data_IF_398805471156
#
_entry.id   IF_398805471156
#
_cell.length_a   1.000
_cell.length_b   1.000
_cell.length_c   1.000
_cell.angle_alpha   90.00
_cell.angle_beta   90.00
_cell.angle_gamma   90.00
#
_symmetry.space_group_name_H-M   'P 1'
#
loop_
_entity.id
_entity.type
_entity.pdbx_description
1 polymer ?
#
# COMPACT_ATOMS: atom_id res chain seq x y z
N UNK A 1 5.84 35.83 40.40
CA UNK A 1 7.31 35.39 39.52
C UNK A 1 6.32 34.43 38.74
N UNK A 2 6.86 34.85 37.19
CA UNK A 2 5.56 34.33 36.13
C UNK A 2 5.96 32.85 35.85
N UNK A 3 4.34 32.19 35.81
CA UNK A 3 4.33 31.08 34.80
C UNK A 3 5.21 31.13 33.44
N UNK A 4 5.14 29.97 32.95
CA UNK A 4 5.70 29.50 31.84
C UNK A 4 5.81 27.98 31.71
N UNK A 5 4.52 27.30 31.38
CA UNK A 5 4.34 25.87 31.02
C UNK A 5 4.56 26.30 29.92
N UNK A 6 5.63 25.36 29.31
CA UNK A 6 5.60 25.08 27.65
C UNK A 6 3.98 24.49 27.39
N UNK A 7 3.40 25.32 27.17
CA UNK A 7 1.97 24.16 25.95
C UNK A 7 2.72 24.01 24.66
N UNK A 8 2.76 22.46 24.34
CA UNK A 8 2.91 22.17 23.00
C UNK A 8 2.03 22.40 21.87
N UNK A 9 2.67 22.84 21.02
CA UNK A 9 1.61 23.71 19.91
C UNK A 9 1.11 22.10 19.24
N UNK A 10 -0.20 23.11 18.60
CA UNK A 10 -1.59 21.53 18.26
C UNK A 10 -0.74 21.71 16.71
N UNK A 11 -0.67 20.07 16.45
CA UNK A 11 -0.30 19.59 14.85
C UNK A 11 -1.57 20.54 13.71
N UNK A 12 -1.31 20.39 13.07
CA UNK A 12 -2.09 21.17 11.72
C UNK A 12 -3.32 20.67 11.56
N UNK A 13 -4.39 20.57 12.38
CA UNK A 13 -6.04 20.23 12.34
C UNK A 13 -6.73 20.60 10.45
N UNK A 14 -6.08 20.97 9.90
CA UNK A 14 -6.76 22.01 8.84
C UNK A 14 -6.28 20.73 7.32
N UNK A 15 -5.53 20.05 7.77
CA UNK A 15 -4.61 18.74 6.38
C UNK A 15 -5.74 18.05 6.34
N UNK A 16 -5.71 17.03 7.74
CA UNK A 16 -7.28 15.81 7.73
C UNK A 16 -8.29 16.07 7.41
N UNK A 17 -9.05 17.38 7.66
CA UNK A 17 -10.08 18.16 7.42
C UNK A 17 -10.14 18.10 6.07
N UNK A 18 -9.51 18.24 4.83
CA UNK A 18 -9.55 17.81 3.01
C UNK A 18 -8.83 16.55 3.07
N UNK A 19 -8.46 15.71 2.87
CA UNK A 19 -8.47 14.20 3.30
C UNK A 19 -9.59 13.90 3.25
N UNK A 20 -10.26 14.41 4.66
CA UNK A 20 -11.60 13.09 4.67
C UNK A 20 -12.62 14.23 3.94
N UNK A 21 -12.41 14.85 3.28
CA UNK A 21 -13.59 15.55 1.87
C UNK A 21 -13.36 13.80 0.47
N UNK A 22 -12.05 14.54 0.41
CA UNK A 22 -11.76 13.63 -0.97
C UNK A 22 -11.57 11.93 -0.92
N UNK A 23 -11.30 11.67 0.49
CA UNK A 23 -11.42 10.37 0.59
C UNK A 23 -13.02 9.72 1.15
N UNK A 24 -14.04 10.51 1.32
CA UNK A 24 -15.41 10.40 1.41
C UNK A 24 -15.85 9.40 0.65
N UNK A 25 -15.50 9.85 -0.85
CA UNK A 25 -16.50 8.91 -1.81
C UNK A 25 -15.79 7.58 -1.77
N UNK A 26 -14.57 7.19 -1.22
CA UNK A 26 -13.54 5.97 -1.20
C UNK A 26 -14.57 4.85 -1.01
N UNK A 27 -14.53 3.63 -1.33
CA UNK A 27 -15.08 2.68 -0.50
C UNK A 27 -14.25 2.24 0.52
N UNK A 28 -14.82 1.92 1.25
CA UNK A 28 -14.23 1.03 3.14
C UNK A 28 -13.92 -0.22 2.77
N UNK A 29 -12.95 -0.12 2.56
CA UNK A 29 -12.01 -2.15 2.51
C UNK A 29 -11.58 -2.07 3.57
N UNK A 30 -11.97 -3.54 4.46
CA UNK A 30 -11.56 -3.57 5.89
C UNK A 30 -10.08 -4.38 5.74
N UNK A 31 -9.10 -4.11 6.43
CA UNK A 31 -7.66 -4.56 6.25
C UNK A 31 -7.94 -6.07 7.32
N UNK A 32 -7.90 -7.02 6.15
CA UNK A 32 -7.94 -8.48 7.13
C UNK A 32 -6.52 -8.93 6.98
N UNK A 33 -5.23 -8.61 7.05
CA UNK A 33 -3.86 -8.82 7.28
C UNK A 33 -3.28 -8.03 6.14
N UNK A 34 -2.01 -8.38 5.89
CA UNK A 34 -0.71 -8.07 4.85
C UNK A 34 -1.28 -8.17 3.47
N UNK A 35 -2.26 -8.95 2.72
CA UNK A 35 -3.10 -9.41 2.48
C UNK A 35 -4.54 -9.49 2.39
N UNK A 36 -5.10 -8.46 1.79
CA UNK A 36 -6.79 -8.20 1.66
C UNK A 36 -6.82 -8.69 0.27
N UNK A 37 -7.37 -10.32 0.05
CA UNK A 37 -8.44 -10.10 -1.15
C UNK A 37 -10.15 -9.89 -1.41
N UNK A 38 -10.01 -8.67 -1.57
CA UNK A 38 -11.49 -7.88 -1.88
C UNK A 38 -11.85 -8.56 -3.12
N UNK A 39 -10.92 -9.00 -4.20
CA UNK A 39 -11.66 -9.26 -5.71
C UNK A 39 -11.49 -10.49 -5.77
N UNK A 40 -11.39 -11.79 -4.37
CA UNK A 40 -11.31 -13.03 -4.63
C UNK A 40 -11.00 -13.90 -5.88
N UNK A 41 -9.52 -13.30 -6.03
CA UNK A 41 -8.91 -13.91 -7.39
C UNK A 41 -7.36 -14.39 -6.61
N UNK A 42 -7.01 -14.72 -5.89
CA UNK A 42 -5.97 -15.39 -5.16
C UNK A 42 -6.03 -16.88 -4.51
N UNK A 43 -5.73 -17.90 -4.94
CA UNK A 43 -6.20 -19.34 -3.99
C UNK A 43 -5.79 -19.05 -2.70
N UNK A 44 -6.02 -19.63 -1.51
CA UNK A 44 -5.96 -19.84 -0.08
C UNK A 44 -4.65 -19.56 -0.01
N UNK A 45 -3.68 -21.00 -0.98
CA UNK A 45 -2.38 -21.00 -0.51
C UNK A 45 -1.58 -19.99 -1.04
N UNK A 46 -1.86 -19.19 -2.17
CA UNK A 46 -1.06 -17.95 -2.54
C UNK A 46 -0.97 -16.64 -1.52
N UNK A 47 -2.98 -16.78 -0.94
CA UNK A 47 -2.64 -15.59 -0.09
C UNK A 47 -1.72 -15.80 1.15
N UNK A 48 -1.87 -17.05 1.53
CA UNK A 48 -1.67 -17.57 3.30
C UNK A 48 0.22 -17.88 2.75
N UNK A 49 1.14 -17.96 1.48
CA UNK A 49 2.68 -17.61 1.16
C UNK A 49 2.73 -16.40 1.04
N UNK A 50 1.95 -15.20 0.69
CA UNK A 50 2.08 -14.06 0.54
C UNK A 50 2.27 -13.56 1.86
N UNK A 51 1.49 -13.62 2.73
CA UNK A 51 1.03 -13.16 4.17
C UNK A 51 1.96 -13.53 4.65
N UNK A 52 2.52 -14.58 5.12
CA UNK A 52 4.17 -15.01 5.68
C UNK A 52 5.34 -14.26 4.98
N UNK A 53 5.27 -14.34 3.59
CA UNK A 53 6.66 -13.62 2.93
C UNK A 53 6.66 -11.95 2.80
N UNK A 54 5.08 -11.30 3.30
CA UNK A 54 5.47 -10.14 3.71
C UNK A 54 5.51 -10.14 5.23
N UNK A 55 5.26 -10.95 6.03
CA UNK A 55 5.19 -10.74 8.00
C UNK A 55 6.58 -11.16 7.76
N UNK A 56 7.81 -12.08 6.94
CA UNK A 56 9.27 -11.80 6.87
C UNK A 56 9.75 -10.92 6.45
N UNK A 57 9.46 -9.82 5.30
CA UNK A 57 10.33 -8.98 4.49
C UNK A 57 9.87 -7.21 6.01
N UNK A 58 8.73 -7.41 6.66
CA UNK A 58 8.79 -6.70 7.95
C UNK A 58 9.26 -6.75 8.86
N UNK A 59 9.65 -7.81 9.25
CA UNK A 59 10.35 -8.39 10.19
C UNK A 59 12.04 -8.33 10.39
N UNK A 60 11.77 -8.28 9.13
CA UNK A 60 13.85 -7.77 8.39
C UNK A 60 14.03 -6.47 8.18
N UNK A 61 13.26 -5.83 7.50
CA UNK A 61 13.02 -4.28 6.98
C UNK A 61 12.65 -3.41 8.54
N UNK A 62 11.87 -3.63 8.93
CA UNK A 62 10.41 -2.59 9.83
C UNK A 62 9.44 -1.87 8.60
N UNK A 63 9.99 -2.11 7.15
CA UNK A 63 9.08 -1.56 6.52
C UNK A 63 7.50 -2.45 6.20
N UNK A 64 6.84 -2.00 6.44
CA UNK A 64 5.32 -2.60 6.11
C UNK A 64 4.68 -2.22 4.70
N UNK A 65 4.83 -3.52 4.03
CA UNK A 65 4.04 -3.62 2.68
C UNK A 65 2.74 -4.49 2.76
N UNK A 66 1.80 -3.82 1.71
CA UNK A 66 0.37 -4.94 2.19
C UNK A 66 -0.11 -5.07 1.04
N UNK A 67 -0.75 -6.13 0.51
CA UNK A 67 -1.23 -6.02 -0.54
C UNK A 67 -2.96 -6.03 -1.07
N UNK A 68 -3.84 -5.66 -1.75
CA UNK A 68 -4.81 -5.42 -1.48
C UNK A 68 -5.66 -5.70 -3.20
N UNK A 69 -6.46 -6.19 -3.10
CA UNK A 69 -7.31 -6.98 -4.57
C UNK A 69 -8.61 -6.12 -4.28
N UNK A 70 -8.90 -4.95 -5.28
CA UNK A 70 -10.06 -4.45 -5.14
C UNK A 70 -11.18 -4.80 -6.03
N UNK A 71 -12.23 -5.84 -5.51
CA UNK A 71 -13.11 -6.41 -6.67
C UNK A 71 -13.56 -4.88 -7.69
N UNK A 72 -13.28 -3.49 -7.32
CA UNK A 72 -13.68 -2.52 -7.94
C UNK A 72 -13.46 -1.31 -7.37
N UNK A 73 -12.99 -0.04 -7.89
CA UNK A 73 -12.88 1.13 -7.44
C UNK A 73 -13.70 1.91 -7.71
N UNK A 74 -15.29 1.27 -7.42
CA UNK A 74 -16.42 2.11 -7.71
C UNK A 74 -16.40 3.51 -8.12
N UNK A 75 -15.83 3.74 -9.59
CA UNK A 75 -15.50 4.77 -10.36
C UNK A 75 -14.46 6.04 -9.62
N UNK A 76 -14.08 5.61 -8.26
CA UNK A 76 -12.82 6.56 -8.03
C UNK A 76 -11.48 6.03 -8.13
N UNK A 77 -10.61 7.37 -8.98
CA UNK A 77 -9.29 7.37 -9.61
C UNK A 77 -8.70 6.30 -8.78
N UNK A 78 -7.72 5.73 -9.38
CA UNK A 78 -6.90 4.65 -8.42
C UNK A 78 -6.03 4.82 -7.33
N UNK A 79 -4.95 6.07 -7.80
CA UNK A 79 -4.35 7.04 -6.77
C UNK A 79 -5.22 7.26 -6.00
N UNK A 80 -6.28 7.91 -5.66
CA UNK A 80 -6.93 8.78 -4.93
C UNK A 80 -7.47 7.55 -3.98
N UNK A 81 -7.84 6.34 -4.59
CA UNK A 81 -8.52 4.87 -3.85
C UNK A 81 -7.25 4.42 -3.41
N UNK A 82 -5.82 4.33 -3.62
CA UNK A 82 -4.87 3.67 -2.91
C UNK A 82 -4.49 4.62 -1.43
N UNK A 83 -4.05 6.04 -1.76
CA UNK A 83 -4.17 6.87 -1.10
C UNK A 83 -4.81 6.63 0.52
N UNK A 84 -6.40 7.14 0.08
CA UNK A 84 -7.30 7.13 1.20
C UNK A 84 -7.36 5.80 1.54
N UNK A 85 -6.80 4.27 1.61
CA UNK A 85 -7.24 2.92 1.69
C UNK A 85 -5.80 3.19 2.72
N UNK A 86 -4.88 3.73 2.18
CA UNK A 86 -3.08 3.27 3.31
C UNK A 86 -2.97 4.34 4.13
N UNK A 87 -3.71 5.34 3.76
CA UNK A 87 -3.65 6.66 5.30
C UNK A 87 -4.75 6.05 6.10
N UNK A 88 -6.33 5.36 5.64
CA UNK A 88 -6.74 5.26 6.41
C UNK A 88 -6.84 3.58 7.51
N UNK A 89 -5.68 2.97 6.80
CA UNK A 89 -5.34 2.01 7.47
C UNK A 89 -3.63 1.82 8.42
N UNK A 90 -3.49 3.40 7.96
CA UNK A 90 -1.96 3.53 8.92
C UNK A 90 -0.82 2.72 8.38
N UNK A 91 -0.84 2.20 7.04
CA UNK A 91 0.14 1.63 6.42
C UNK A 91 1.02 2.31 6.64
N UNK A 92 2.18 1.39 7.71
CA UNK A 92 3.46 2.03 7.86
C UNK A 92 3.97 2.81 8.87
N UNK A 93 4.88 2.79 9.71
CA UNK A 93 5.33 3.34 11.01
C UNK A 93 4.70 5.09 10.95
N UNK A 94 4.30 5.30 12.47
CA UNK A 94 4.17 6.83 12.85
C UNK A 94 5.19 8.06 12.61
N UNK A 95 6.44 7.61 12.58
CA UNK A 95 7.22 9.02 12.26
C UNK A 95 8.60 8.24 10.89
N UNK A 96 8.19 7.44 10.88
CA UNK A 96 8.86 6.62 9.60
C UNK A 96 8.37 6.32 8.03
N UNK A 97 7.03 6.50 7.91
CA UNK A 97 6.53 6.44 6.65
C UNK A 97 6.94 5.45 5.49
N UNK A 98 7.29 4.47 6.10
CA UNK A 98 7.85 3.31 5.55
C UNK A 98 6.52 2.17 5.33
N UNK A 99 5.48 2.63 4.29
CA UNK A 99 4.63 2.02 4.21
C UNK A 99 4.26 1.70 3.04
N UNK A 100 4.11 0.80 2.10
CA UNK A 100 3.87 0.41 0.90
C UNK A 100 2.59 -0.29 0.71
N UNK A 101 1.56 0.24 -0.67
CA UNK A 101 0.29 -0.77 -0.81
C UNK A 101 0.54 -1.09 -1.97
N UNK A 102 0.36 -2.57 -2.03
CA UNK A 102 -0.13 -2.69 -3.82
C UNK A 102 -1.44 -2.97 -3.89
N UNK A 103 -1.71 -2.20 -4.27
CA UNK A 103 -3.34 -2.15 -5.02
C UNK A 103 -3.60 -2.99 -6.36
N UNK A 104 -4.12 -4.07 -6.48
CA UNK A 104 -4.38 -4.52 -7.59
C UNK A 104 -6.48 -4.61 -8.12
N UNK A 105 -6.45 -3.98 -9.33
CA UNK A 105 -8.09 -3.35 -9.62
C UNK A 105 -8.37 -4.64 -10.59
N UNK A 106 -8.70 -5.68 -10.70
CA UNK A 106 -8.37 -6.58 -12.49
C UNK A 106 -9.94 -5.78 -12.60
N UNK A 107 -10.83 -5.12 -12.38
CA UNK A 107 -12.14 -5.07 -12.44
C UNK A 107 -12.26 -3.36 -14.51
N UNK A 108 -10.95 -2.44 -13.44
CA UNK A 108 -10.72 -1.40 -14.11
C UNK A 108 -9.64 -1.70 -14.97
N UNK A 109 -8.54 -3.20 -14.57
CA UNK A 109 -7.46 -3.35 -15.24
C UNK A 109 -6.48 -2.51 -14.96
N UNK A 110 -6.53 -1.94 -13.91
CA UNK A 110 -5.11 -0.95 -12.86
C UNK A 110 -4.63 -1.14 -11.82
N UNK A 111 -3.64 -1.01 -11.61
CA UNK A 111 -2.65 -1.59 -10.63
C UNK A 111 -2.06 -0.41 -10.31
N UNK A 112 -1.83 0.02 -8.93
CA UNK A 112 -1.09 0.96 -8.37
C UNK A 112 -0.23 0.52 -6.93
N UNK A 113 1.03 1.01 -6.76
CA UNK A 113 2.17 1.32 -5.65
C UNK A 113 1.40 2.48 -4.96
N UNK A 114 1.66 2.53 -3.76
CA UNK A 114 1.47 3.59 -3.41
C UNK A 114 2.58 3.61 -2.00
N UNK A 115 3.16 4.68 -1.91
CA UNK A 115 4.27 4.39 -0.83
C UNK A 115 4.12 5.96 0.18
N UNK A 116 4.57 5.59 1.35
CA UNK A 116 4.44 6.16 2.53
C UNK A 116 5.73 7.58 1.79
N UNK A 117 5.73 8.40 2.38
CA UNK A 117 7.18 9.85 2.42
C UNK A 117 8.21 9.15 2.66
N UNK A 118 8.44 8.02 3.46
CA UNK A 118 9.56 7.97 4.13
C UNK A 118 10.15 7.27 2.81
N UNK A 119 9.94 6.00 2.31
CA UNK A 119 10.28 5.55 1.15
C UNK A 119 10.68 6.28 -0.25
N UNK A 120 9.75 7.68 -0.66
CA UNK A 120 9.74 8.06 -1.57
C UNK A 120 11.35 8.28 -2.46
N UNK A 121 12.43 8.26 -1.87
CA UNK A 121 14.04 8.36 -2.36
C UNK A 121 14.10 7.31 -3.02
N UNK A 122 13.58 6.08 -2.25
CA UNK A 122 13.91 4.17 -2.77
C UNK A 122 13.33 3.57 -3.19
N UNK A 123 11.86 3.84 -3.38
CA UNK A 123 10.94 3.40 -4.10
C UNK A 123 10.06 4.74 -5.01
N UNK A 124 11.22 5.23 -5.76
CA UNK A 124 10.27 6.71 -6.61
C UNK A 124 9.27 6.02 -7.67
N UNK A 125 8.26 6.98 -7.94
CA UNK A 125 7.31 6.78 -8.99
C UNK A 125 7.94 6.14 -10.25
N UNK A 126 8.90 6.29 -10.74
CA UNK A 126 9.37 6.00 -11.39
C UNK A 126 9.90 4.07 -11.25
N UNK A 127 10.50 4.04 -10.53
CA UNK A 127 10.82 2.65 -10.39
C UNK A 127 9.20 1.77 -9.90
N UNK A 128 8.15 2.37 -8.82
CA UNK A 128 7.18 2.00 -9.11
C UNK A 128 6.07 1.59 -10.36
N UNK A 129 6.69 2.75 -11.25
CA UNK A 129 5.96 1.97 -12.36
C UNK A 129 6.68 1.57 -13.34
N UNK A 130 8.00 1.23 -13.10
CA UNK A 130 9.23 -0.05 -13.67
C UNK A 130 8.14 -1.70 -12.87
N UNK A 131 8.13 -1.43 -11.89
CA UNK A 131 7.32 -2.67 -11.05
C UNK A 131 6.06 -2.94 -11.89
N UNK A 132 5.21 -2.18 -12.17
CA UNK A 132 3.57 -2.07 -12.55
C UNK A 132 4.47 -3.25 -13.99
N UNK A 133 4.99 -2.40 -14.90
CA UNK A 133 5.50 -3.43 -15.74
C UNK A 133 5.73 -5.00 -16.25
N UNK A 134 6.37 -4.47 -15.00
CA UNK A 134 7.14 -6.05 -15.37
C UNK A 134 5.61 -7.29 -14.43
N UNK A 135 4.42 -6.83 -13.70
CA UNK A 135 3.32 -7.21 -13.24
C UNK A 135 2.50 -7.84 -14.49
N UNK A 136 2.27 -6.59 -15.17
CA UNK A 136 1.55 -6.64 -16.50
C UNK A 136 0.81 -7.54 -17.29
N UNK A 137 2.06 -8.18 -17.43
CA UNK A 137 2.39 -9.44 -17.98
C UNK A 137 1.82 -10.93 -17.81
N UNK A 138 2.31 -11.19 -16.49
CA UNK A 138 1.13 -11.88 -15.57
C UNK A 138 -0.27 -11.85 -15.20
N UNK A 139 -0.90 -10.75 -15.36
CA UNK A 139 -2.03 -10.22 -14.85
C UNK A 139 -3.12 -10.79 -16.54
N UNK A 140 -2.37 -10.37 -17.66
CA UNK A 140 -2.59 -10.71 -18.74
C UNK A 140 -2.96 -12.54 -19.37
N UNK A 141 -2.25 -13.25 -18.92
CA UNK A 141 -2.08 -14.45 -18.59
C UNK A 141 -3.21 -15.27 -17.31
N UNK A 142 -3.67 -13.99 -16.19
CA UNK A 142 -4.14 -14.37 -15.99
C UNK A 142 -3.89 -15.14 -14.20
N UNK A 143 -2.35 -15.14 -14.33
CA UNK A 143 -1.30 -15.50 -12.89
C UNK A 143 -1.52 -13.90 -11.83
N UNK A 144 -2.59 -13.63 -11.36
CA UNK A 144 -2.72 -12.65 -10.46
C UNK A 144 -1.31 -13.02 -8.85
N UNK A 145 -1.54 -14.28 -8.45
CA UNK A 145 -0.39 -14.65 -7.68
C UNK A 145 1.25 -14.17 -8.25
N UNK A 146 1.38 -14.61 -9.32
CA UNK A 146 2.79 -13.80 -9.93
C UNK A 146 3.54 -12.98 -10.03
N UNK A 147 2.24 -12.00 -11.07
CA UNK A 147 2.46 -10.74 -10.90
C UNK A 147 2.55 -10.21 -9.60
N UNK A 148 1.61 -10.23 -8.40
CA UNK A 148 1.84 -10.01 -6.85
C UNK A 148 3.36 -10.43 -6.51
N UNK A 149 3.90 -11.65 -6.43
CA UNK A 149 5.18 -11.89 -6.58
C UNK A 149 6.22 -11.35 -6.96
N UNK A 150 6.04 -11.10 -8.38
CA UNK A 150 6.91 -9.97 -8.98
C UNK A 150 7.16 -9.05 -8.53
N UNK A 151 5.80 -8.17 -8.27
CA UNK A 151 5.88 -6.67 -7.23
C UNK A 151 6.71 -7.00 -5.99
N UNK A 152 6.64 -7.61 -5.15
CA UNK A 152 6.86 -8.02 -3.94
C UNK A 152 8.87 -8.19 -3.85
N UNK A 153 8.90 -9.23 -5.24
CA UNK A 153 10.71 -8.95 -4.93
C UNK A 153 11.06 -8.02 -5.22
N UNK A 154 10.56 -7.18 -6.56
CA UNK A 154 10.97 -6.10 -7.34
C UNK A 154 11.38 -5.08 -5.94
N UNK A 155 10.21 -4.78 -5.55
CA UNK A 155 10.24 -4.00 -4.24
C UNK A 155 11.69 -4.36 -3.41
N UNK A 156 11.60 -5.35 -2.44
CA UNK A 156 12.32 -5.88 -1.72
C UNK A 156 14.09 -5.71 -2.15
N UNK A 157 14.01 -5.76 -3.34
CA UNK A 157 15.06 -5.54 -3.89
C UNK A 157 15.47 -3.91 -4.33
N UNK A 158 14.79 -3.05 -4.04
CA UNK A 158 14.79 -1.59 -3.98
C UNK A 158 14.77 -1.31 -2.77
N UNK A 159 13.89 -1.62 -1.56
CA UNK A 159 13.98 -1.26 -0.25
C UNK A 159 14.73 -2.36 0.71
N UNK A 160 15.13 -2.94 -0.06
CA UNK A 160 16.12 -4.03 1.49
C UNK A 160 14.98 -5.64 1.72
N UNK A 161 15.54 -6.33 1.93
CA UNK A 161 14.75 -7.61 2.47
C UNK A 161 15.41 -8.60 1.91
N UNK A 162 15.76 -9.85 2.76
CA UNK A 162 16.84 -11.31 2.57
C UNK A 162 16.29 -11.82 1.49
N UNK A 163 17.22 -11.81 0.10
CA UNK A 163 17.44 -12.76 -0.36
C UNK A 163 17.52 -14.29 0.03
#
# INVERSE_FOLDING_TARGET
MLLVGCKAAPAPEKAAAAEDAECAPVPKVELAGRVTDAADILAAADESRLEARLAAYEQATRHQMVVLTAASLAGQPIDTFATCTANRWGIGRKDADDGILVLVAPAERQVRIATGLGMEKTLTDAKAATVIDRMTPHFTAGDYAGGIDTAIAAIEAETGGSQ
#
